data_IF_650536406799
#
_entry.id   IF_650536406799
#
_cell.length_a   1.000
_cell.length_b   1.000
_cell.length_c   1.000
_cell.angle_alpha   90.00
_cell.angle_beta   90.00
_cell.angle_gamma   90.00
#
_symmetry.space_group_name_H-M   'P 1'
#
loop_
_entity.id
_entity.type
_entity.pdbx_description
1 polymer ?
#
# COMPACT_ATOMS: atom_id res chain seq x y z
N UNK A 1 -14.30 8.80 1.82
CA UNK A 1 -13.31 8.32 1.22
C UNK A 1 -13.24 7.08 2.52
N UNK A 2 -13.02 6.03 1.45
CA UNK A 2 -12.72 4.84 2.47
C UNK A 2 -10.94 4.06 1.75
N UNK A 3 -10.36 3.49 2.80
CA UNK A 3 -9.15 2.93 3.26
C UNK A 3 -8.74 1.11 2.05
N UNK A 4 -8.43 1.01 1.22
CA UNK A 4 -8.14 0.10 1.35
C UNK A 4 -6.24 -0.44 1.60
N UNK A 5 -6.87 -1.56 2.52
CA UNK A 5 -5.39 -2.28 3.03
C UNK A 5 -5.04 -3.36 1.77
N UNK A 6 -3.84 -3.34 1.19
CA UNK A 6 -3.32 -4.36 0.48
C UNK A 6 -2.41 -5.21 1.48
N UNK A 7 -3.16 -6.60 1.77
CA UNK A 7 -2.66 -7.55 2.66
C UNK A 7 -2.39 -9.22 2.32
N UNK A 8 -2.37 -9.23 0.89
CA UNK A 8 -2.70 -10.35 -0.02
C UNK A 8 -1.53 -10.82 -0.34
N UNK A 9 -0.31 -9.91 0.02
CA UNK A 9 1.05 -10.87 -0.40
C UNK A 9 1.84 -11.95 0.68
N UNK A 10 2.55 -12.83 -0.15
CA UNK A 10 2.64 -13.72 0.49
C UNK A 10 3.86 -14.07 1.37
N UNK A 11 5.11 -13.19 1.03
CA UNK A 11 5.97 -12.52 1.40
C UNK A 11 7.21 -13.47 1.97
N UNK A 12 7.34 -14.58 0.89
CA UNK A 12 8.20 -15.50 0.44
C UNK A 12 9.97 -15.06 1.14
N UNK A 13 10.14 -13.99 0.98
CA UNK A 13 11.23 -13.43 1.16
C UNK A 13 11.81 -13.49 2.55
N UNK A 14 10.55 -13.53 3.53
CA UNK A 14 10.35 -13.13 5.00
C UNK A 14 10.47 -15.13 5.81
N UNK A 15 10.31 -16.08 4.53
CA UNK A 15 10.41 -17.35 5.25
C UNK A 15 11.55 -17.77 6.29
N UNK A 16 11.30 -18.50 7.48
CA UNK A 16 9.81 -18.83 7.38
C UNK A 16 8.72 -18.63 8.56
N UNK A 17 9.22 -17.22 8.90
CA UNK A 17 8.27 -16.35 9.90
C UNK A 17 6.74 -16.09 8.81
N UNK A 18 7.01 -16.00 7.44
CA UNK A 18 5.78 -15.91 6.72
C UNK A 18 5.28 -16.97 6.89
N UNK A 19 5.28 -18.52 6.85
CA UNK A 19 4.75 -19.61 6.47
C UNK A 19 3.11 -19.26 6.95
N UNK A 20 3.42 -19.03 8.37
CA UNK A 20 1.84 -19.31 9.36
C UNK A 20 1.50 -17.46 9.51
N UNK A 21 2.77 -16.59 10.06
CA UNK A 21 1.84 -15.15 9.93
C UNK A 21 1.95 -13.94 8.80
N UNK A 22 0.92 -13.66 8.31
CA UNK A 22 1.50 -12.70 7.22
C UNK A 22 2.15 -11.65 7.57
N UNK A 23 2.64 -10.63 6.71
CA UNK A 23 3.89 -10.08 6.95
C UNK A 23 3.20 -8.96 7.75
N UNK A 24 1.65 -8.26 7.22
CA UNK A 24 0.89 -6.99 7.97
C UNK A 24 0.86 -7.57 9.48
N UNK A 25 0.78 -8.59 9.75
CA UNK A 25 0.62 -9.00 10.95
C UNK A 25 2.07 -9.31 11.71
N UNK A 26 3.26 -8.94 11.58
CA UNK A 26 4.54 -9.28 12.11
C UNK A 26 4.00 -7.93 13.49
N UNK A 27 4.91 -8.52 14.85
CA UNK A 27 5.14 -7.88 15.71
C UNK A 27 6.27 -6.41 15.55
N UNK A 28 5.99 -5.34 15.76
CA UNK A 28 7.03 -4.32 15.75
C UNK A 28 7.85 -3.77 17.32
N UNK A 29 8.38 -3.68 17.49
CA UNK A 29 9.18 -3.14 18.91
C UNK A 29 8.75 -4.34 19.97
N UNK A 30 8.77 -3.49 21.26
CA UNK A 30 8.98 -4.61 22.46
C UNK A 30 7.38 -4.29 23.32
N UNK A 31 6.46 -3.71 22.26
CA UNK A 31 4.64 -4.16 22.92
C UNK A 31 4.19 -5.01 21.62
N UNK A 32 4.61 -5.52 20.82
CA UNK A 32 4.60 -6.29 19.91
C UNK A 32 2.93 -6.02 19.21
N UNK A 33 3.50 -4.70 18.40
CA UNK A 33 2.19 -4.18 17.82
C UNK A 33 2.31 -4.85 16.09
N UNK A 34 1.53 -5.20 15.39
CA UNK A 34 1.28 -5.61 14.35
C UNK A 34 1.37 -4.22 13.31
N UNK A 35 2.46 -4.61 11.91
CA UNK A 35 3.05 -3.56 11.17
C UNK A 35 1.61 -2.83 10.55
N UNK A 36 0.01 -3.58 9.96
CA UNK A 36 -1.18 -2.70 9.65
C UNK A 36 -1.80 -2.11 11.20
N UNK A 37 -1.37 -2.14 12.69
CA UNK A 37 -2.19 -1.72 13.32
C UNK A 37 -1.41 -0.15 13.37
N UNK A 38 -0.46 -0.27 12.97
CA UNK A 38 0.07 1.52 12.79
C UNK A 38 -0.65 2.52 11.16
N UNK A 39 -0.91 1.71 10.35
CA UNK A 39 -1.77 2.27 9.52
C UNK A 39 -2.56 2.56 9.71
N UNK A 40 -3.37 1.29 10.44
CA UNK A 40 -5.04 1.96 11.08
C UNK A 40 -5.08 2.70 11.84
N UNK A 41 -4.11 3.01 12.92
CA UNK A 41 -4.14 4.03 13.88
C UNK A 41 -3.91 5.68 12.86
N UNK A 42 -3.30 5.48 12.27
CA UNK A 42 -2.81 6.76 11.51
C UNK A 42 -4.02 7.08 10.26
N UNK A 43 -4.79 6.40 9.83
CA UNK A 43 -5.90 6.39 9.05
C UNK A 43 -7.02 6.84 10.16
N UNK A 44 -7.58 6.26 11.25
CA UNK A 44 -8.35 6.51 12.16
C UNK A 44 -7.94 8.00 12.48
N UNK A 45 -7.01 8.04 12.81
CA UNK A 45 -6.63 9.63 13.64
C UNK A 45 -6.53 10.82 12.38
N UNK A 46 -6.52 10.47 11.04
CA UNK A 46 -6.56 11.38 9.97
C UNK A 46 -7.99 11.40 9.34
N UNK A 47 -8.70 10.66 9.61
CA UNK A 47 -10.48 10.83 9.88
C UNK A 47 -11.04 9.36 8.87
N UNK A 48 -10.10 8.78 8.47
CA UNK A 48 -10.50 8.02 7.82
C UNK A 48 -10.59 6.51 8.69
N UNK A 49 -12.14 6.05 8.85
CA UNK A 49 -12.59 5.37 9.52
C UNK A 49 -13.27 3.21 8.94
N UNK A 50 -13.52 3.96 7.47
CA UNK A 50 -14.24 3.29 6.66
C UNK A 50 -12.79 2.11 5.90
N UNK A 51 -12.58 1.02 6.33
CA UNK A 51 -11.61 -0.03 6.11
C UNK A 51 -11.60 -1.03 5.58
N UNK A 52 -11.40 -1.47 4.15
CA UNK A 52 -11.43 -2.99 3.69
C UNK A 52 -9.91 -3.38 3.40
N UNK A 53 -10.03 -4.31 4.15
CA UNK A 53 -8.78 -5.05 4.08
C UNK A 53 -8.71 -6.43 3.13
N UNK A 54 -8.19 -6.45 2.11
CA UNK A 54 -7.70 -7.30 1.07
C UNK A 54 -6.71 -8.20 1.47
N UNK A 55 -6.90 -9.78 1.56
CA UNK A 55 -6.31 -10.27 1.49
C UNK A 55 -6.40 -11.87 0.94
N UNK A 56 -5.67 -12.80 1.60
CA UNK A 56 -5.85 -14.20 0.62
C UNK A 56 -6.44 -15.46 1.11
N UNK A 57 -6.39 -16.09 0.60
CA UNK A 57 -7.55 -17.67 1.43
C UNK A 57 -6.64 -18.00 2.31
N UNK A 58 -5.03 -17.87 1.94
CA UNK A 58 -3.96 -18.77 2.76
C UNK A 58 -3.97 -18.36 4.60
N UNK A 59 -4.48 -16.32 4.37
CA UNK A 59 -4.04 -16.04 5.64
C UNK A 59 -5.24 -15.19 5.86
N UNK A 60 -6.38 -15.80 5.33
CA UNK A 60 -7.98 -15.02 5.81
C UNK A 60 -8.17 -15.12 7.40
N UNK A 61 -8.00 -16.24 8.00
CA UNK A 61 -7.94 -16.96 9.23
C UNK A 61 -7.29 -15.81 10.14
N UNK A 62 -6.09 -15.78 9.62
CA UNK A 62 -5.57 -14.34 10.85
C UNK A 62 -5.82 -13.18 11.27
N UNK A 63 -6.11 -13.02 9.77
CA UNK A 63 -6.91 -11.43 9.72
C UNK A 63 -8.31 -11.28 10.58
N UNK A 64 -9.21 -12.72 9.99
CA UNK A 64 -10.21 -13.22 11.03
C UNK A 64 -10.17 -12.65 12.90
N UNK A 65 -9.14 -13.78 13.14
CA UNK A 65 -8.71 -13.59 14.27
C UNK A 65 -8.39 -12.01 15.24
N UNK A 66 -7.03 -11.13 14.26
CA UNK A 66 -6.93 -9.98 14.70
C UNK A 66 -8.00 -9.25 14.36
N UNK A 67 -8.94 -8.83 13.09
CA UNK A 67 -9.71 -7.65 13.76
C UNK A 67 -10.66 -8.52 14.45
N UNK A 68 -11.38 -9.30 14.99
CA UNK A 68 -12.31 -9.62 16.11
C UNK A 68 -11.47 -9.52 17.17
N UNK A 69 -10.26 -9.59 17.51
CA UNK A 69 -9.35 -9.38 19.14
C UNK A 69 -9.24 -7.83 19.36
N UNK A 70 -8.39 -6.89 18.32
CA UNK A 70 -8.25 -5.76 18.06
C UNK A 70 -9.36 -4.71 18.07
N UNK A 71 -10.19 -4.78 17.33
CA UNK A 71 -10.80 -3.80 17.24
C UNK A 71 -11.92 -3.74 18.11
N UNK A 72 -11.95 -4.17 19.30
CA UNK A 72 -13.47 -3.82 20.28
C UNK A 72 -13.29 -2.31 20.52
N UNK A 73 -12.08 -1.50 20.21
CA UNK A 73 -12.12 -0.14 20.56
C UNK A 73 -13.88 0.64 19.34
N UNK A 74 -13.56 0.06 19.04
CA UNK A 74 -15.42 0.71 17.52
C UNK A 74 -14.97 2.27 16.75
N UNK A 75 -13.20 2.73 16.99
CA UNK A 75 -13.08 3.84 16.02
C UNK A 75 -12.85 3.64 14.80
N UNK A 76 -12.76 1.83 14.24
CA UNK A 76 -12.93 1.79 12.51
C UNK A 76 -13.49 0.69 12.36
N UNK A 77 -14.62 0.48 11.28
CA UNK A 77 -14.93 -0.70 10.41
C UNK A 77 -14.24 -1.08 9.64
N UNK A 78 -13.59 -2.48 9.55
CA UNK A 78 -13.10 -2.95 8.99
C UNK A 78 -14.08 -4.46 8.08
N UNK A 79 -13.97 -4.01 6.47
CA UNK A 79 -15.03 -5.14 5.70
C UNK A 79 -13.48 -5.75 5.15
N UNK A 80 -13.44 -7.17 5.46
CA UNK A 80 -12.53 -8.02 4.71
C UNK A 80 -12.97 -8.66 3.52
N UNK A 81 -11.94 -8.36 2.47
CA UNK A 81 -11.83 -8.74 0.94
C UNK A 81 -10.78 -10.20 1.08
N UNK A 82 -11.53 -11.62 0.77
CA UNK A 82 -10.81 -12.56 0.44
C UNK A 82 -10.66 -13.09 -1.17
N UNK A 83 -9.10 -12.85 -1.35
CA UNK A 83 -8.86 -13.32 -2.82
C UNK A 83 -8.66 -14.83 -2.82
N UNK A 84 -9.02 -15.71 -3.64
CA UNK A 84 -9.28 -17.10 -3.66
C UNK A 84 -8.17 -18.06 -4.20
N UNK A 85 -6.71 -17.38 -3.43
CA UNK A 85 -5.52 -17.56 -4.04
C UNK A 85 -5.14 -18.30 -2.37
N UNK A 86 -4.08 -19.69 -2.69
CA UNK A 86 -3.33 -20.21 -1.53
C UNK A 86 -1.94 -20.46 -1.29
N UNK A 87 -1.74 -19.76 -2.69
CA UNK A 87 0.07 -19.71 -3.41
C UNK A 87 0.12 -18.78 -4.40
N UNK A 88 1.43 -18.31 -4.18
CA UNK A 88 2.14 -17.20 -4.75
C UNK A 88 2.20 -17.52 -6.49
N UNK A 89 1.71 -18.68 -6.78
CA UNK A 89 1.82 -18.99 -8.52
C UNK A 89 0.09 -18.61 -8.77
N UNK A 90 -0.55 -18.23 -7.59
CA UNK A 90 -2.17 -18.36 -8.23
C UNK A 90 -2.77 -16.69 -7.79
N UNK A 91 -1.86 -15.73 -7.40
CA UNK A 91 -1.64 -14.30 -7.10
C UNK A 91 -2.71 -13.72 -8.15
N UNK A 92 -3.46 -12.72 -7.54
CA UNK A 92 -3.80 -12.10 -8.42
C UNK A 92 -3.27 -10.98 -9.33
N UNK A 93 -2.14 -10.41 -8.46
CA UNK A 93 -1.39 -9.31 -8.58
C UNK A 93 -2.16 -7.96 -7.92
N UNK A 94 -1.51 -7.10 -8.06
CA UNK A 94 -1.85 -5.76 -6.93
C UNK A 94 -2.94 -4.80 -8.01
N UNK A 95 -2.79 -4.75 -8.97
CA UNK A 95 -4.81 -4.47 -9.73
C UNK A 95 -5.73 -5.15 -9.85
N UNK A 96 -5.60 -6.28 -10.19
CA UNK A 96 -6.54 -7.19 -10.21
C UNK A 96 -7.23 -7.28 -8.49
N UNK A 97 -6.25 -7.64 -7.57
CA UNK A 97 -6.54 -7.78 -6.58
C UNK A 97 -7.48 -6.48 -5.90
N UNK A 98 -7.68 -5.24 -6.39
CA UNK A 98 -7.74 -3.84 -6.12
C UNK A 98 -8.55 -4.21 -7.13
N UNK A 99 -9.03 -4.37 -8.11
CA UNK A 99 -9.97 -4.31 -8.91
C UNK A 99 -11.27 -5.29 -7.99
N UNK A 100 -10.77 -6.35 -7.74
CA UNK A 100 -11.91 -7.60 -7.08
C UNK A 100 -12.40 -6.73 -5.65
N UNK A 101 -11.12 -5.91 -4.93
CA UNK A 101 -11.97 -5.32 -3.83
C UNK A 101 -12.78 -4.66 -3.91
N UNK A 102 -12.58 -3.63 -4.59
CA UNK A 102 -13.53 -2.26 -5.43
C UNK A 102 -15.12 -3.07 -5.73
N UNK A 103 -14.65 -3.91 -6.36
CA UNK A 103 -15.93 -5.35 -6.87
C UNK A 103 -16.74 -5.43 -5.68
N UNK A 104 -16.33 -6.09 -4.79
CA UNK A 104 -16.63 -7.07 -3.55
C UNK A 104 -17.05 -5.84 -2.71
N UNK A 105 -16.80 -5.05 -2.50
CA UNK A 105 -16.65 -4.09 -0.97
C UNK A 105 -17.68 -2.68 -1.91
N UNK A 106 -17.82 -2.85 -2.74
CA UNK A 106 -19.14 -2.19 -3.59
C UNK A 106 -18.28 -0.84 -3.42
N UNK A 107 -17.20 -0.53 -3.82
CA UNK A 107 -16.29 1.02 -3.19
C UNK A 107 -16.86 1.99 -4.04
N UNK A 108 -17.50 2.54 -4.03
CA UNK A 108 -18.45 4.13 -4.54
C UNK A 108 -17.82 5.20 -4.30
N UNK A 109 -17.10 5.53 -3.65
CA UNK A 109 -16.06 6.59 -3.07
C UNK A 109 -14.47 7.27 -3.32
N UNK A 110 -13.88 8.16 -2.97
CA UNK A 110 -12.99 8.56 -3.28
C UNK A 110 -12.06 7.09 -2.19
N UNK A 111 -10.54 6.20 -2.73
CA UNK A 111 -10.23 5.51 -2.35
C UNK A 111 -8.81 5.59 -2.27
N UNK A 112 -8.18 5.51 -0.55
CA UNK A 112 -6.49 5.77 -0.64
C UNK A 112 -6.66 4.35 -0.52
N UNK A 113 -5.15 4.14 -1.17
CA UNK A 113 -4.96 2.55 -0.99
C UNK A 113 -3.69 1.90 -0.64
N UNK A 114 -3.43 1.09 0.47
CA UNK A 114 -2.09 1.33 0.83
C UNK A 114 -1.48 0.00 1.18
N UNK A 115 0.17 -0.42 0.86
CA UNK A 115 0.14 -1.43 1.31
C UNK A 115 0.28 -1.87 3.01
N UNK A 116 0.07 -3.04 3.27
CA UNK A 116 -0.72 -3.31 4.62
C UNK A 116 0.69 -3.58 5.12
N UNK A 117 2.26 -3.94 4.93
CA UNK A 117 3.42 -3.95 5.22
C UNK A 117 4.34 -2.54 5.10
N UNK A 118 3.53 -1.71 5.33
CA UNK A 118 4.34 -0.18 4.94
C UNK A 118 4.84 0.27 6.45
N UNK A 119 5.65 0.38 6.94
CA UNK A 119 6.27 1.55 8.32
C UNK A 119 6.60 2.29 8.36
N UNK A 120 5.99 3.44 8.84
CA UNK A 120 6.36 5.30 8.82
C UNK A 120 6.35 5.73 9.73
N UNK A 121 6.52 7.13 9.81
CA UNK A 121 6.32 8.25 11.20
C UNK A 121 5.72 9.43 10.68
N UNK A 122 5.32 9.87 9.59
CA UNK A 122 4.70 10.95 8.93
C UNK A 122 3.09 10.74 8.73
N UNK A 123 2.02 10.98 8.49
CA UNK A 123 0.70 11.55 8.77
C UNK A 123 0.22 11.33 7.39
N UNK A 124 -0.30 10.11 7.07
CA UNK A 124 -1.06 10.23 6.03
C UNK A 124 -2.29 11.04 5.58
N UNK A 125 -2.59 11.98 6.99
CA UNK A 125 -3.34 13.45 6.58
C UNK A 125 -2.49 14.39 5.58
N UNK A 126 -1.20 14.13 5.80
CA UNK A 126 -0.80 15.13 4.93
C UNK A 126 -1.28 14.84 3.16
N UNK A 127 -1.09 13.73 3.37
CA UNK A 127 -1.30 13.31 1.39
C UNK A 127 -3.13 13.46 1.15
N UNK A 128 -4.16 13.14 2.70
CA UNK A 128 -5.31 13.45 2.19
C UNK A 128 -5.91 15.01 1.89
N UNK A 129 -4.99 15.68 2.95
CA UNK A 129 -5.39 17.61 2.80
C UNK A 129 -4.83 18.07 1.56
N UNK A 130 -3.55 17.07 0.85
CA UNK A 130 -2.79 17.95 -0.55
C UNK A 130 -3.79 17.27 -1.49
N UNK A 131 -4.65 16.07 -1.39
CA UNK A 131 -5.60 15.17 -2.32
C UNK A 131 -7.48 15.80 -2.38
N UNK A 132 -7.31 16.60 -1.06
CA UNK A 132 -8.43 17.42 -0.55
C UNK A 132 -8.63 18.53 -2.03
N UNK A 133 -7.40 19.33 -1.58
CA UNK A 133 -7.13 20.88 -2.43
C UNK A 133 -6.81 20.28 -4.35
N UNK A 134 -6.27 19.28 -4.12
CA UNK A 134 -6.17 19.35 -6.45
C UNK A 134 -7.43 18.64 -6.58
N UNK A 135 -7.32 17.43 -6.09
CA UNK A 135 -8.42 16.30 -6.83
C UNK A 135 -8.38 15.88 -7.96
N UNK A 136 -7.28 15.23 -7.53
CA UNK A 136 -6.21 14.11 -8.73
C UNK A 136 -5.88 12.92 -8.52
N UNK A 137 -5.56 11.88 -9.01
CA UNK A 137 -4.86 11.11 -8.45
C UNK A 137 -3.81 10.94 -7.96
N UNK A 138 -3.41 10.68 -6.86
CA UNK A 138 -1.90 11.16 -6.01
C UNK A 138 -1.32 9.74 -5.73
N UNK A 139 0.02 9.78 -5.86
CA UNK A 139 0.63 9.14 -5.49
C UNK A 139 1.77 9.46 -4.18
N UNK A 140 2.02 8.76 -3.10
CA UNK A 140 3.05 9.01 -2.00
C UNK A 140 4.34 8.44 -2.24
N UNK A 141 5.20 9.49 -2.62
CA UNK A 141 6.57 9.55 -2.68
C UNK A 141 7.10 9.68 -1.91
N UNK A 142 8.49 9.49 -1.34
CA UNK A 142 9.65 9.18 -0.67
C UNK A 142 11.22 9.27 -1.56
N UNK A 143 11.84 10.44 -0.29
CA UNK A 143 13.48 10.60 -1.25
C UNK A 143 14.39 9.31 -0.96
N UNK A 144 14.76 8.45 -1.27
CA UNK A 144 15.71 7.69 -0.91
C UNK A 144 16.76 8.54 -0.42
N UNK A 145 17.44 9.16 -1.43
CA UNK A 145 18.65 10.07 -1.41
C UNK A 145 19.70 8.58 -1.80
N UNK A 146 19.51 7.40 -2.54
CA UNK A 146 19.76 6.65 -2.69
C UNK A 146 20.15 6.15 -4.46
N UNK A 147 20.08 6.29 -5.02
CA UNK A 147 19.99 5.39 -6.83
C UNK A 147 20.20 4.23 -6.71
N UNK A 148 20.82 3.49 -6.21
CA UNK A 148 21.46 2.09 -6.21
C UNK A 148 19.58 1.44 -5.24
N UNK A 149 19.55 1.93 -4.26
CA UNK A 149 18.35 1.67 -3.87
C UNK A 149 16.99 1.80 -4.26
N UNK A 150 16.65 3.25 -5.15
CA UNK A 150 15.42 3.38 -6.04
C UNK A 150 15.63 2.02 -7.20
N UNK A 151 16.87 1.13 -7.69
CA UNK A 151 16.47 0.01 -8.59
C UNK A 151 15.20 -0.61 -8.28
N UNK A 152 15.51 -0.90 -7.20
CA UNK A 152 14.24 -2.05 -6.31
C UNK A 152 13.24 -1.95 -6.35
N UNK A 153 12.56 -0.73 -6.17
CA UNK A 153 11.41 0.32 -6.40
C UNK A 153 10.97 0.58 -7.45
N UNK A 154 9.77 1.62 -7.30
CA UNK A 154 9.14 2.05 -8.80
C UNK A 154 9.93 3.60 -8.14
N UNK A 155 10.14 3.52 -9.24
CA UNK A 155 11.07 4.96 -9.65
C UNK A 155 10.23 6.90 -10.26
N UNK A 156 10.27 7.25 -9.58
CA UNK A 156 9.31 8.77 -10.31
C UNK A 156 10.18 9.82 -10.75
N UNK A 157 9.44 10.65 -11.62
CA UNK A 157 10.09 11.60 -12.11
C UNK A 157 9.09 12.60 -12.33
N UNK A 158 9.08 13.77 -10.84
CA UNK A 158 7.81 14.89 -11.11
C UNK A 158 8.48 16.37 -11.43
N UNK A 159 7.73 16.98 -11.81
CA UNK A 159 7.92 18.56 -12.38
C UNK A 159 6.48 19.38 -11.37
N UNK A 160 6.99 20.29 -10.90
CA UNK A 160 6.16 20.69 -9.77
C UNK A 160 6.24 19.17 -8.69
N UNK A 161 4.92 19.29 -8.92
CA UNK A 161 4.00 18.01 -7.91
C UNK A 161 3.33 17.19 -9.20
N UNK A 162 3.45 17.43 -10.41
CA UNK A 162 2.55 16.39 -11.52
C UNK A 162 3.96 15.27 -11.75
N UNK A 163 3.51 14.07 -11.86
CA UNK A 163 4.41 12.85 -11.99
C UNK A 163 4.60 12.76 -13.40
N UNK A 164 5.73 13.05 -14.20
CA UNK A 164 5.91 13.08 -16.08
C UNK A 164 6.17 11.53 -16.12
N UNK A 165 6.89 10.96 -15.21
CA UNK A 165 7.37 9.62 -15.24
C UNK A 165 7.50 8.54 -14.27
N UNK A 166 7.01 7.52 -14.40
CA UNK A 166 6.91 6.43 -13.47
C UNK A 166 7.36 5.27 -14.13
N UNK A 167 8.56 4.63 -13.43
CA UNK A 167 8.99 3.64 -14.09
C UNK A 167 9.44 2.75 -12.85
N UNK A 168 8.69 0.93 -13.16
CA UNK A 168 8.83 -0.27 -12.25
C UNK A 168 10.48 -0.71 -11.99
N UNK A 169 11.03 -0.79 -10.67
CA UNK A 169 12.29 -1.42 -10.62
C UNK A 169 13.21 -0.84 -11.91
N UNK A 170 13.73 0.50 -12.31
CA UNK A 170 14.31 0.60 -13.34
C UNK A 170 15.61 0.11 -13.42
N UNK A 171 16.21 -0.40 -13.88
CA UNK A 171 18.01 -0.46 -14.31
C UNK A 171 19.02 0.68 -14.14
N UNK A 172 18.27 1.88 -15.09
CA UNK A 172 18.92 3.10 -14.50
C UNK A 172 18.02 4.13 -14.10
N UNK A 173 17.59 3.99 -12.62
CA UNK A 173 16.80 5.49 -12.26
C UNK A 173 17.59 6.57 -12.55
N UNK A 174 16.14 7.46 -13.00
CA UNK A 174 16.53 8.58 -13.20
C UNK A 174 16.72 9.65 -11.92
N UNK A 175 15.38 9.34 -10.77
CA UNK A 175 15.75 10.25 -9.21
C UNK A 175 15.93 9.21 -8.18
N UNK A 176 15.92 9.49 -7.32
CA UNK A 176 15.89 8.82 -6.00
C UNK A 176 14.38 8.78 -5.50
N UNK A 177 13.65 9.57 -5.97
CA UNK A 177 12.16 9.60 -5.20
C UNK A 177 11.37 7.96 -6.11
N UNK A 178 10.64 7.41 -4.71
CA UNK A 178 10.49 6.19 -5.46
C UNK A 178 8.66 6.45 -4.46
N UNK A 179 8.10 5.03 -5.18
CA UNK A 179 6.67 5.33 -4.67
C UNK A 179 6.55 4.15 -3.32
N UNK A 180 5.92 4.60 -2.71
CA UNK A 180 5.79 4.09 -1.51
C UNK A 180 4.35 3.29 -1.18
N UNK A 181 3.72 2.67 -2.19
CA UNK A 181 2.77 2.03 -2.24
C UNK A 181 1.57 2.70 -1.37
N UNK A 182 1.51 3.64 -1.62
CA UNK A 182 0.25 5.16 -1.15
C UNK A 182 -0.45 5.33 -2.50
N UNK A 183 -1.57 4.94 -2.49
CA UNK A 183 -2.42 5.78 -3.71
C UNK A 183 -3.47 6.70 -3.28
N UNK A 184 -3.99 7.59 -4.03
CA UNK A 184 -5.53 8.32 -3.79
C UNK A 184 -6.16 8.29 -4.92
N UNK A 185 -7.07 7.68 -5.57
CA UNK A 185 -7.08 7.58 -6.55
C UNK A 185 -8.91 8.40 -6.71
N UNK A 186 -9.53 9.25 -6.78
CA UNK A 186 -10.72 9.58 -6.97
C UNK A 186 -11.78 8.43 -7.55
N UNK A 187 -13.16 8.92 -6.80
CA UNK A 187 -14.57 8.12 -6.95
C UNK A 187 -14.43 7.59 -8.75
N UNK A 188 -14.26 8.86 -9.23
CA UNK A 188 -14.78 8.90 -10.76
C UNK A 188 -13.43 8.44 -12.32
N UNK A 189 -12.89 7.53 -11.11
CA UNK A 189 -11.42 7.37 -11.64
C UNK A 189 -11.39 5.74 -10.97
N UNK A 190 -11.98 5.07 -10.52
CA UNK A 190 -12.16 3.77 -9.94
C UNK A 190 -12.19 3.01 -11.33
N UNK A 191 -12.91 2.91 -12.06
CA UNK A 191 -13.03 2.45 -13.35
C UNK A 191 -11.86 2.30 -13.94
N UNK A 192 -10.62 2.80 -13.96
CA UNK A 192 -9.38 3.07 -14.39
C UNK A 192 -8.56 1.16 -14.45
N UNK A 193 -8.85 1.02 -13.11
CA UNK A 193 -8.55 -0.25 -13.14
C UNK A 193 -9.10 -1.58 -13.81
N UNK A 194 -10.50 -1.14 -13.93
CA UNK A 194 -10.85 -2.52 -15.17
C UNK A 194 -10.34 -1.80 -16.65
N UNK A 195 -10.38 -1.00 -16.67
CA UNK A 195 -9.92 -0.38 -18.13
C UNK A 195 -8.25 -0.74 -18.39
N UNK A 196 -7.57 -0.59 -17.51
CA UNK A 196 -6.40 -1.27 -17.50
C UNK A 196 -5.81 -2.44 -17.82
N UNK A 197 -6.63 -3.31 -17.12
CA UNK A 197 -6.93 -5.31 -17.13
C UNK A 197 -7.79 -5.75 -18.41
N UNK A 198 -8.48 -4.57 -18.96
CA UNK A 198 -9.28 -4.97 -20.40
C UNK A 198 -8.34 -4.38 -21.41
N UNK A 199 -7.54 -3.98 -20.96
CA UNK A 199 -6.07 -3.67 -22.61
C UNK A 199 -5.30 -4.45 -22.33
N UNK A 200 -5.20 -6.07 -21.52
CA UNK A 200 -4.51 -6.93 -21.25
C UNK A 200 -2.80 -6.67 -20.74
N UNK A 201 -3.28 -5.40 -19.88
CA UNK A 201 -1.60 -5.52 -19.53
C UNK A 201 -1.35 -5.79 -18.06
N UNK A 202 -0.10 -6.05 -17.72
CA UNK A 202 0.28 -6.85 -16.43
C UNK A 202 -0.37 -6.66 -14.89
N UNK A 203 -1.31 -7.49 -14.61
CA UNK A 203 -2.03 -7.56 -14.04
C UNK A 203 -1.40 -6.88 -12.09
N UNK A 204 -0.24 -7.30 -11.98
CA UNK A 204 0.98 -7.07 -11.28
C UNK A 204 2.15 -6.12 -11.03
N UNK A 205 2.04 -5.35 -10.45
CA UNK A 205 2.98 -4.04 -10.04
C UNK A 205 2.11 -3.17 -10.18
N UNK A 206 2.09 -2.02 -9.16
CA UNK A 206 1.46 -0.63 -9.19
C UNK A 206 2.19 -0.09 -10.29
N UNK A 207 3.38 0.35 -10.47
CA UNK A 207 3.99 0.85 -11.12
C UNK A 207 3.58 1.03 -12.80
N UNK A 208 3.48 -0.03 -13.06
CA UNK A 208 2.60 -0.72 -14.58
C UNK A 208 2.01 0.26 -14.95
N UNK A 209 0.71 0.36 -13.73
CA UNK A 209 -0.57 1.02 -13.84
C UNK A 209 0.07 2.53 -13.82
N UNK A 210 0.64 2.98 -12.70
CA UNK A 210 0.98 4.29 -12.61
C UNK A 210 1.96 4.67 -13.90
N UNK A 211 2.49 3.94 -14.62
CA UNK A 211 2.88 4.61 -15.40
C UNK A 211 1.91 4.23 -17.24
N UNK A 212 0.97 3.68 -16.89
CA UNK A 212 -0.25 3.92 -18.07
C UNK A 212 -1.38 5.03 -17.34
N UNK A 213 -1.50 5.02 -16.49
CA UNK A 213 -2.25 6.08 -15.90
C UNK A 213 -1.71 7.85 -16.34
N UNK A 214 -0.80 7.92 -15.69
CA UNK A 214 0.21 9.49 -16.74
C UNK A 214 -0.08 9.71 -17.95
N UNK A 215 -0.18 8.93 -18.77
CA UNK A 215 -0.35 9.13 -20.56
C UNK A 215 -2.13 9.30 -20.36
N UNK A 216 -3.06 9.18 -19.19
CA UNK A 216 -4.90 9.34 -19.27
C UNK A 216 -5.09 10.46 -18.86
N UNK A 217 -4.30 10.66 -17.82
CA UNK A 217 -4.86 11.50 -17.06
C UNK A 217 -3.40 12.33 -16.13
N UNK A 218 -3.64 13.84 -15.74
CA UNK A 218 -2.83 14.50 -14.59
C UNK A 218 -2.45 13.60 -13.04
N UNK A 219 -1.61 12.93 -12.68
CA UNK A 219 -1.22 12.58 -12.23
C UNK A 219 -0.36 12.82 -11.00
N UNK A 220 -0.64 13.29 -8.98
CA UNK A 220 0.38 14.34 -8.64
C UNK A 220 1.04 13.06 -7.67
N UNK A 221 2.32 13.53 -7.38
CA UNK A 221 2.72 13.51 -6.56
C UNK A 221 3.14 14.08 -5.38
N UNK A 222 3.05 13.10 -4.45
CA UNK A 222 3.18 13.70 -2.91
C UNK A 222 4.38 13.60 -2.48
N UNK A 223 5.65 13.89 -2.02
CA UNK A 223 6.60 13.77 -1.10
C UNK A 223 6.41 13.91 0.30
N UNK A 224 6.64 12.90 0.98
CA UNK A 224 6.89 12.47 2.19
C UNK A 224 7.78 13.27 2.70
N UNK A 225 8.48 13.70 4.15
CA UNK A 225 9.36 13.92 4.79
C UNK A 225 8.92 12.80 6.12
N UNK A 226 10.37 12.65 6.52
CA UNK A 226 9.92 11.62 7.52
C UNK A 226 11.20 10.51 7.80
N UNK A 227 10.63 8.74 8.00
CA UNK A 227 11.02 8.12 8.16
C UNK A 227 10.35 6.61 7.51
N UNK A 228 10.90 5.85 6.64
CA UNK A 228 10.22 4.87 5.68
C UNK A 228 10.62 3.92 5.81
N UNK A 229 10.21 2.36 5.77
CA UNK A 229 10.89 1.45 6.23
C UNK A 229 10.19 0.84 4.73
N UNK A 230 10.83 -0.23 4.52
CA UNK A 230 10.52 -1.57 3.18
C UNK A 230 10.96 -2.84 4.16
N UNK A 231 10.16 -3.36 4.68
CA UNK A 231 10.74 -4.49 5.70
C UNK A 231 10.35 -5.62 4.57
N UNK A 232 11.49 -5.84 3.53
CA UNK A 232 11.08 -6.58 2.93
C UNK A 232 12.15 -7.93 3.04
N UNK A 233 12.99 -8.18 4.37
CA UNK A 233 13.99 -9.01 4.42
C UNK A 233 13.71 -9.52 6.42
N UNK A 234 14.54 -11.27 6.39
CA UNK A 234 15.16 -10.70 7.56
C UNK A 234 15.42 -9.85 8.41
N UNK A 235 16.88 -9.32 7.76
CA UNK A 235 17.44 -7.96 8.37
C UNK A 235 17.29 -6.30 8.31
N UNK A 236 15.58 -6.21 7.42
CA UNK A 236 15.51 -5.06 7.53
C UNK A 236 14.04 -5.03 8.24
N UNK A 237 13.74 -6.12 8.72
CA UNK A 237 12.84 -6.48 10.06
C UNK A 237 13.71 -6.51 11.44
N UNK A 238 14.65 -7.04 11.31
CA UNK A 238 15.16 -7.26 12.98
C UNK A 238 15.49 -5.62 13.35
N UNK A 239 16.27 -4.46 11.93
CA UNK A 239 16.21 -3.30 12.38
C UNK A 239 15.37 -2.40 13.24
N UNK A 240 14.18 -2.67 12.01
CA UNK A 240 12.93 -1.74 12.15
C UNK A 240 12.69 -2.16 13.54
N UNK A 241 12.44 -3.55 14.15
CA UNK A 241 12.23 -4.21 15.29
C UNK A 241 12.89 -3.53 16.45
N UNK A 242 14.09 -3.16 16.24
CA UNK A 242 15.07 -2.41 17.29
C UNK A 242 15.17 -1.23 17.56
N UNK A 243 14.53 -0.63 16.37
CA UNK A 243 14.48 0.39 16.37
C UNK A 243 13.04 1.23 16.99
N UNK A 244 11.93 0.74 16.97
CA UNK A 244 10.39 1.12 17.07
C UNK A 244 10.60 0.05 19.09
N UNK A 245 11.64 -0.67 19.37
CA UNK A 245 11.67 -0.98 20.68
C UNK A 245 11.99 -0.30 21.88
N UNK A 246 12.59 0.51 20.71
CA UNK A 246 13.30 2.16 22.03
C UNK A 246 12.40 3.24 22.06
N UNK A 247 11.21 3.01 21.40
CA UNK A 247 10.51 4.33 21.21
C UNK A 247 9.27 4.00 22.40
#
# INVERSE_FOLDING_TARGET
MRALLLCGGFATRLEPITYFIPKPLLPIGVGGKPIVEYILDDLVSSGVTEIVLSTNAKFSNAFEYWTKNQLDGGHATVQMVVEHTTGNHEKFGAIKGIEYAIEQAKIDEDLIIIAGDNLYDFSVKEILDYFGEHRHPTIGLYDMKDLEGAKRMGNAEIVGDKVVSFVEKPEHPKSTLIGIAMYIIPREMLGMFSEYLSEKNNPDGMGNFIAWLIKKTEVKGFVFHGNWHDIGTLETYKKVFDEYGKK
#
